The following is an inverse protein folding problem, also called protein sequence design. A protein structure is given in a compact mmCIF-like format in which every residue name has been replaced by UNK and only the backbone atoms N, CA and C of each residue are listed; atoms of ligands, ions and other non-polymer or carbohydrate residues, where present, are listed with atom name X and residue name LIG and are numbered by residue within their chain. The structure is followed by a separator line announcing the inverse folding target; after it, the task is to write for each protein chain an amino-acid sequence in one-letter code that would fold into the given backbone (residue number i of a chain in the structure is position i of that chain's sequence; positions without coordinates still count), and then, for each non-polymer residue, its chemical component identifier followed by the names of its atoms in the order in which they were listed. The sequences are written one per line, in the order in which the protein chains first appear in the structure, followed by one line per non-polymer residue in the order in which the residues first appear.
data_IF_295440032660
#
_entry.id   IF_295440032660
#
_cell.length_a   1.000
_cell.length_b   1.000
_cell.length_c   1.000
_cell.angle_alpha   90.00
_cell.angle_beta   90.00
_cell.angle_gamma   90.00
#
_symmetry.space_group_name_H-M   'P 1'
#
loop_
_entity.id
_entity.type
_entity.pdbx_description
1 polymer ?
#
# COMPACT_ATOMS: atom_id res chain seq x y z
N UNK A 1 -11.34 -48.61 16.35
CA UNK A 1 -11.31 -48.02 15.57
C UNK A 1 -9.15 -47.93 15.95
N UNK A 2 -8.79 -47.48 14.92
CA UNK A 2 -7.11 -47.24 14.94
C UNK A 2 -6.70 -45.75 15.31
N UNK A 3 -6.26 -45.31 16.29
CA UNK A 3 -5.77 -43.98 16.31
C UNK A 3 -4.14 -44.04 16.40
N UNK A 4 -3.64 -43.17 15.16
CA UNK A 4 -2.51 -42.68 15.24
C UNK A 4 -2.10 -41.41 15.39
N UNK A 5 -1.18 -41.19 16.47
CA UNK A 5 -0.80 -40.04 17.04
C UNK A 5 0.48 -39.46 16.17
N UNK A 6 0.53 -38.81 15.58
CA UNK A 6 1.72 -37.92 15.03
C UNK A 6 2.27 -36.72 16.14
N UNK A 7 3.80 -36.66 16.92
CA UNK A 7 3.80 -35.90 17.33
C UNK A 7 4.48 -34.97 16.53
N UNK A 8 4.47 -33.28 16.55
CA UNK A 8 5.47 -32.82 15.60
C UNK A 8 6.44 -32.39 16.20
N UNK A 9 7.49 -31.95 15.39
CA UNK A 9 8.47 -31.39 16.27
C UNK A 9 8.41 -30.48 17.33
N UNK A 10 8.98 -30.55 18.44
CA UNK A 10 8.79 -29.96 19.79
C UNK A 10 8.81 -28.23 18.78
N UNK A 11 10.50 -27.92 18.04
CA UNK A 11 11.22 -27.08 17.96
C UNK A 11 10.00 -26.13 16.88
N UNK A 12 9.28 -26.98 16.16
CA UNK A 12 8.30 -26.39 14.92
C UNK A 12 6.92 -26.28 15.62
N UNK A 13 6.68 -26.67 16.90
CA UNK A 13 5.28 -26.26 17.72
C UNK A 13 5.79 -25.21 18.15
N UNK A 14 6.68 -24.63 19.22
CA UNK A 14 7.71 -23.18 19.78
C UNK A 14 6.93 -22.57 18.77
N UNK A 15 7.96 -22.17 17.15
CA UNK A 15 7.72 -21.42 16.46
C UNK A 15 6.35 -21.06 16.01
N UNK A 16 5.28 -21.98 15.87
CA UNK A 16 4.05 -22.00 15.33
C UNK A 16 3.57 -20.90 16.57
N UNK A 17 3.47 -21.22 17.80
CA UNK A 17 3.15 -20.69 19.05
C UNK A 17 3.53 -19.40 19.01
N UNK A 18 5.17 -18.79 19.07
CA UNK A 18 5.47 -17.74 19.22
C UNK A 18 5.14 -16.74 17.57
N UNK A 19 4.79 -17.63 16.52
CA UNK A 19 4.28 -16.82 15.61
C UNK A 19 2.63 -16.27 16.00
N UNK A 20 1.75 -17.09 16.21
CA UNK A 20 0.92 -17.06 16.37
C UNK A 20 0.64 -16.07 17.66
N UNK A 21 1.20 -15.40 18.39
CA UNK A 21 1.43 -14.54 19.62
C UNK A 21 2.35 -13.11 18.87
N UNK A 22 2.53 -12.97 17.66
CA UNK A 22 3.71 -11.92 16.98
C UNK A 22 2.62 -11.26 16.06
N UNK A 23 1.55 -12.18 15.63
CA UNK A 23 0.69 -11.75 14.00
C UNK A 23 0.54 -10.34 14.01
N UNK A 24 -0.04 -9.85 14.99
CA UNK A 24 -0.44 -8.32 15.75
C UNK A 24 0.59 -7.34 15.20
N UNK A 25 1.85 -8.29 15.69
CA UNK A 25 3.32 -6.79 15.24
C UNK A 25 3.56 -7.23 13.47
N UNK A 26 3.45 -8.54 13.35
CA UNK A 26 4.17 -9.05 12.33
C UNK A 26 3.54 -8.51 10.63
N UNK A 27 2.10 -8.30 11.07
CA UNK A 27 1.24 -8.13 9.63
C UNK A 27 0.93 -6.62 9.66
N UNK A 28 1.36 -5.80 10.25
CA UNK A 28 1.59 -4.34 10.24
C UNK A 28 2.85 -4.06 9.19
N UNK A 29 3.95 -4.65 10.05
CA UNK A 29 5.08 -4.77 9.09
C UNK A 29 5.44 -4.57 7.86
N UNK A 30 4.83 -5.99 7.39
CA UNK A 30 5.16 -6.69 6.52
C UNK A 30 3.89 -5.86 5.72
N UNK A 31 2.47 -5.41 5.54
CA UNK A 31 1.53 -4.51 5.07
C UNK A 31 3.00 -3.21 5.05
N UNK A 32 2.83 -2.44 5.49
CA UNK A 32 3.75 -0.93 5.95
C UNK A 32 5.06 -1.11 4.59
N UNK A 33 5.61 -2.51 4.36
CA UNK A 33 6.83 -2.58 3.41
C UNK A 33 6.11 -2.80 1.98
N UNK A 34 4.89 -3.82 2.01
CA UNK A 34 4.41 -3.51 1.15
C UNK A 34 3.96 -2.40 0.08
N UNK A 35 3.15 -1.43 1.32
CA UNK A 35 2.50 -0.01 1.16
C UNK A 35 3.73 0.87 0.45
N UNK A 36 5.02 0.61 1.06
CA UNK A 36 5.96 1.75 0.80
C UNK A 36 6.03 1.66 -1.01
N UNK A 37 6.13 0.26 -1.14
CA UNK A 37 6.51 -0.42 -2.77
C UNK A 37 5.27 0.42 -3.44
N UNK A 38 4.68 0.14 -3.25
CA UNK A 38 3.18 0.97 -4.35
C UNK A 38 3.11 2.71 -4.08
N UNK A 39 3.75 2.78 -2.89
CA UNK A 39 3.67 4.41 -2.63
C UNK A 39 4.37 5.26 -3.41
N UNK A 40 5.77 4.68 -3.55
CA UNK A 40 7.14 4.91 -4.57
C UNK A 40 6.68 4.97 -5.37
N UNK A 41 6.42 4.01 -5.96
CA UNK A 41 5.30 4.12 -7.61
C UNK A 41 4.46 5.10 -8.46
N UNK A 42 3.45 5.12 -7.61
CA UNK A 42 2.66 5.83 -7.46
C UNK A 42 2.84 7.53 -7.56
N UNK A 43 3.93 7.21 -6.59
CA UNK A 43 4.34 8.72 -6.55
C UNK A 43 4.97 9.33 -7.73
N UNK A 44 5.75 8.42 -7.69
CA UNK A 44 7.14 8.52 -9.67
C UNK A 44 5.88 8.49 -10.49
N UNK A 45 4.85 8.01 -10.59
CA UNK A 45 3.76 8.27 -11.79
C UNK A 45 3.01 9.50 -11.73
N UNK A 46 2.55 10.01 -10.66
CA UNK A 46 2.23 11.17 -10.54
C UNK A 46 3.00 12.76 -10.48
N UNK A 47 4.33 12.56 -10.31
CA UNK A 47 5.23 13.61 -10.79
C UNK A 47 5.53 13.44 -11.94
N UNK A 48 5.75 12.63 -13.02
CA UNK A 48 5.69 12.23 -14.02
C UNK A 48 4.26 13.19 -14.82
N UNK A 49 2.86 12.67 -14.26
CA UNK A 49 1.81 13.36 -15.34
C UNK A 49 1.61 14.60 -14.58
N UNK A 50 1.94 15.51 -13.46
CA UNK A 50 1.57 16.49 -12.96
C UNK A 50 1.97 17.59 -13.74
N UNK A 51 1.39 18.52 -14.23
CA UNK A 51 2.23 19.90 -15.09
C UNK A 51 2.33 19.56 -16.68
N UNK A 52 2.22 18.40 -16.76
CA UNK A 52 2.14 17.68 -18.05
C UNK A 52 1.29 17.84 -19.52
N UNK A 53 1.53 18.96 -20.26
CA UNK A 53 0.65 18.54 -21.60
C UNK A 53 -0.78 19.18 -21.01
N UNK A 54 -0.87 20.34 -20.42
CA UNK A 54 -1.72 21.26 -20.17
C UNK A 54 -1.61 21.80 -20.77
N UNK A 55 -3.04 22.62 -21.46
CA UNK A 55 -3.01 23.66 -22.41
C UNK A 55 -3.07 25.05 -21.79
N UNK A 56 -3.10 25.21 -20.33
CA UNK A 56 -2.26 26.44 -19.53
C UNK A 56 -1.20 25.71 -18.91
N UNK A 57 -0.44 26.86 -18.25
CA UNK A 57 0.75 26.72 -17.51
C UNK A 57 0.31 25.70 -16.02
N UNK A 58 1.48 25.05 -15.78
CA UNK A 58 1.11 24.17 -14.24
C UNK A 58 0.64 24.79 -13.25
N UNK A 59 -0.37 24.96 -12.57
CA UNK A 59 -0.63 25.59 -11.23
C UNK A 59 -0.09 25.08 -10.14
N UNK A 60 0.54 23.70 -10.31
CA UNK A 60 0.60 22.72 -9.07
C UNK A 60 1.69 23.08 -7.97
N UNK A 61 1.31 23.49 -7.05
CA UNK A 61 1.75 23.45 -5.85
C UNK A 61 2.98 22.46 -5.40
N UNK A 62 2.77 21.33 -5.55
CA UNK A 62 3.34 20.07 -5.44
C UNK A 62 2.47 19.58 -4.22
N UNK A 63 1.31 20.16 -3.55
CA UNK A 63 1.19 19.56 -2.33
C UNK A 63 0.16 18.36 -2.37
N UNK A 64 -0.24 17.71 -3.73
CA UNK A 64 -0.95 16.67 -3.80
C UNK A 64 0.06 15.38 -4.06
N UNK A 65 1.33 15.72 -4.40
CA UNK A 65 2.40 14.80 -3.91
C UNK A 65 2.92 14.39 -2.80
N UNK A 66 2.60 15.67 -1.68
CA UNK A 66 3.19 15.64 -0.35
C UNK A 66 1.81 14.94 0.38
N UNK A 67 1.09 15.21 -0.25
CA UNK A 67 -0.48 14.58 0.63
C UNK A 67 -0.66 12.95 0.26
N UNK A 68 0.47 11.99 -0.57
CA UNK A 68 0.15 10.58 -1.00
C UNK A 68 1.18 9.99 0.25
N UNK A 69 0.34 9.04 0.98
CA UNK A 69 1.31 8.52 1.85
C UNK A 69 0.11 7.10 2.07
N UNK A 70 0.93 5.96 3.08
CA UNK A 70 0.60 5.18 3.31
C UNK A 70 -0.78 5.24 5.09
N UNK A 71 -1.34 4.68 5.34
CA UNK A 71 -2.37 4.65 5.88
C UNK A 71 -1.89 3.52 7.07
N UNK A 72 -1.59 4.00 8.48
CA UNK A 72 -1.08 2.93 9.47
C UNK A 72 -2.05 1.53 8.90
N UNK A 73 -1.71 0.12 9.20
CA UNK A 73 -2.48 -1.25 9.54
C UNK A 73 -3.59 -1.36 10.70
N UNK A 74 -4.96 -1.30 10.13
CA UNK A 74 -5.68 -1.46 10.87
C UNK A 74 -6.21 -2.85 10.47
N UNK A 75 -6.86 -3.67 11.59
CA UNK A 75 -7.90 -4.64 11.86
C UNK A 75 -9.19 -3.72 11.57
N UNK A 76 -9.84 -4.82 10.17
CA UNK A 76 -11.69 -4.65 10.09
C UNK A 76 -12.29 -5.48 11.14
N UNK A 77 -13.58 -5.20 10.81
CA UNK A 77 -14.51 -6.36 11.66
C UNK A 77 -14.45 -7.87 11.27
N UNK A 78 -13.62 -8.15 10.26
CA UNK A 78 -13.48 -9.56 9.97
C UNK A 78 -12.29 -10.11 10.24
N UNK A 79 -11.21 -9.30 10.63
CA UNK A 79 -10.41 -9.48 11.52
C UNK A 79 -9.18 -9.93 10.88
N UNK A 80 -9.20 -8.43 9.25
CA UNK A 80 -7.76 -8.73 8.36
C UNK A 80 -7.28 -7.42 8.62
N UNK A 81 -6.26 -7.24 8.84
CA UNK A 81 -5.15 -6.51 8.60
C UNK A 81 -4.83 -5.58 6.49
N UNK A 82 -5.30 -3.82 7.01
CA UNK A 82 -5.45 -3.02 5.96
C UNK A 82 -4.53 -2.22 6.20
N UNK A 83 -3.66 -1.67 5.04
CA UNK A 83 -2.89 -0.31 4.74
C UNK A 83 -3.78 0.02 3.53
N UNK A 84 -4.18 1.78 3.58
CA UNK A 84 -4.34 2.40 2.08
C UNK A 84 -3.65 2.90 2.07
N UNK A 85 -3.23 3.23 0.64
CA UNK A 85 -2.63 4.59 -0.46
C UNK A 85 -3.43 5.66 -1.08
N UNK A 86 -2.97 6.46 -0.01
CA UNK A 86 -3.97 7.30 0.00
C UNK A 86 -3.52 8.97 -0.21
N UNK A 87 -4.74 9.88 -0.20
CA UNK A 87 -3.87 11.29 0.18
C UNK A 87 -4.25 11.98 1.68
N UNK A 88 -3.70 12.36 2.27
CA UNK A 88 -4.38 13.22 3.04
C UNK A 88 -4.95 14.12 2.97
N UNK A 89 -6.14 14.83 3.91
CA UNK A 89 -6.85 15.62 4.23
C UNK A 89 -6.97 16.53 5.33
N UNK A 90 -6.93 18.11 5.25
CA UNK A 90 -7.95 18.63 4.21
C UNK A 90 -7.08 19.45 3.94
N UNK A 91 -7.26 19.23 2.40
CA UNK A 91 -6.03 20.57 1.73
C UNK A 91 -6.41 22.21 1.76
N UNK A 92 -4.82 22.72 1.39
CA UNK A 92 -4.92 24.07 2.04
C UNK A 92 -5.67 25.11 0.95
N UNK A 93 -6.26 24.58 0.08
CA UNK A 93 -6.94 25.40 -0.64
C UNK A 93 -8.47 24.98 -0.39
N UNK A 94 -9.46 24.23 0.21
CA UNK A 94 -10.40 24.09 0.45
C UNK A 94 -10.69 22.89 -0.54
N UNK A 95 -9.94 22.80 -1.49
CA UNK A 95 -10.61 21.27 -2.29
C UNK A 95 -10.03 20.30 -1.83
N UNK A 96 -10.71 18.85 -2.15
CA UNK A 96 -10.22 17.44 -1.62
C UNK A 96 -8.97 17.15 -2.71
N UNK A 97 -7.96 16.65 -1.86
CA UNK A 97 -7.11 15.70 -3.07
C UNK A 97 -7.58 15.05 -3.48
N UNK A 98 -8.31 13.93 -2.91
CA UNK A 98 -9.08 12.64 -4.10
C UNK A 98 -10.25 13.21 -4.73
N UNK A 99 -10.50 14.17 -4.78
CA UNK A 99 -11.20 15.03 -6.24
C UNK A 99 -9.87 15.00 -7.21
N UNK A 100 -9.06 15.87 -6.90
CA UNK A 100 -7.70 16.23 -8.04
C UNK A 100 -7.20 15.13 -8.20
N UNK A 101 -6.71 14.14 -7.59
CA UNK A 101 -6.26 13.30 -8.31
C UNK A 101 -7.40 11.93 -8.88
N UNK A 102 -8.38 11.85 -8.94
CA UNK A 102 -9.78 11.36 -9.93
C UNK A 102 -9.88 12.49 -11.06
N UNK A 103 -9.84 13.63 -10.97
CA UNK A 103 -9.60 14.37 -12.22
C UNK A 103 -8.63 14.06 -13.09
N UNK A 104 -7.05 13.71 -12.85
CA UNK A 104 -6.10 13.28 -13.15
C UNK A 104 -6.62 11.79 -13.96
N UNK A 105 -6.70 11.06 -13.08
CA UNK A 105 -7.15 9.52 -13.31
C UNK A 105 -7.68 9.24 -14.48
N UNK A 106 -9.49 10.19 -14.55
CA UNK A 106 -9.96 10.08 -15.36
C UNK A 106 -10.52 11.06 -15.97
N UNK A 107 -10.14 12.03 -16.11
CA UNK A 107 -9.84 13.49 -17.10
C UNK A 107 -11.69 13.72 -16.38
N UNK A 108 -11.89 15.13 -17.08
CA UNK A 108 -12.98 15.58 -17.17
C UNK A 108 -13.28 16.41 -18.71
N UNK A 109 -14.45 17.18 -18.81
CA UNK A 109 -14.44 17.99 -19.93
C UNK A 109 -13.17 18.92 -19.76
N UNK A 110 -12.67 18.64 -20.95
CA UNK A 110 -11.67 19.92 -21.26
C UNK A 110 -10.18 19.34 -20.54
N UNK A 111 -9.82 18.16 -20.11
CA UNK A 111 -9.14 17.58 -19.55
C UNK A 111 -9.11 16.14 -19.74
N UNK A 112 -7.88 15.65 -21.18
CA UNK A 112 -7.87 13.95 -20.96
C UNK A 112 -7.66 12.77 -19.82
N UNK A 113 -7.52 12.04 -19.56
CA UNK A 113 -7.55 11.42 -18.28
C UNK A 113 -5.83 11.20 -18.55
N UNK A 114 -5.14 11.27 -17.65
CA UNK A 114 -3.62 10.85 -17.60
C UNK A 114 -3.35 9.60 -16.12
N UNK A 115 -3.77 8.32 -16.55
CA UNK A 115 -3.85 7.16 -15.36
C UNK A 115 -2.55 7.20 -14.48
N UNK A 116 -2.12 7.23 -13.17
CA UNK A 116 -0.96 7.41 -12.42
C UNK A 116 -1.52 6.30 -11.52
N UNK A 117 -2.57 6.08 -11.47
CA UNK A 117 -2.39 4.44 -10.20
C UNK A 117 -3.05 2.98 -11.24
N UNK A 118 -3.83 3.41 -12.61
CA UNK A 118 -3.81 2.16 -13.11
C UNK A 118 -2.78 1.55 -13.54
N UNK A 119 -1.71 1.86 -14.19
CA UNK A 119 -0.73 1.85 -14.71
C UNK A 119 0.54 1.50 -13.54
N UNK A 120 0.37 1.56 -12.34
CA UNK A 120 1.00 1.79 -11.16
C UNK A 120 0.41 -0.01 -10.56
N UNK A 121 -0.63 -0.01 -10.47
CA UNK A 121 -1.51 -1.36 -9.98
C UNK A 121 -0.82 -3.02 -10.46
N UNK A 122 -0.64 -2.47 -11.87
CA UNK A 122 -0.78 -3.81 -12.87
C UNK A 122 1.30 -3.75 -12.59
N UNK A 123 1.73 -2.86 -12.94
CA UNK A 123 3.06 -2.80 -12.40
C UNK A 123 3.52 -3.46 -11.53
N UNK A 124 3.18 -3.00 -9.92
CA UNK A 124 3.80 -2.89 -9.07
C UNK A 124 3.21 -4.39 -8.35
N UNK A 125 2.12 -4.91 -8.54
CA UNK A 125 1.92 -6.74 -8.02
C UNK A 125 3.06 -7.38 -7.48
N UNK A 126 3.36 -7.67 -8.39
CA UNK A 126 4.54 -8.57 -8.41
C UNK A 126 5.90 -8.13 -7.44
N UNK A 127 6.27 -7.29 -7.36
CA UNK A 127 7.32 -6.36 -6.67
C UNK A 127 6.58 -6.15 -5.29
N UNK A 128 5.28 -6.05 -5.21
CA UNK A 128 4.87 -5.95 -3.74
C UNK A 128 4.65 -6.79 -2.68
N UNK A 129 4.12 -8.22 -3.58
CA UNK A 129 4.29 -9.67 -3.22
C UNK A 129 5.58 -9.90 -2.64
N UNK A 130 6.46 -10.06 -3.28
CA UNK A 130 7.87 -9.98 -3.25
C UNK A 130 8.39 -9.35 -2.29
N UNK A 131 8.36 -7.93 -1.77
CA UNK A 131 8.33 -7.33 -0.43
C UNK A 131 8.03 -8.13 0.52
N UNK A 132 6.70 -8.16 0.29
CA UNK A 132 5.79 -8.57 1.45
C UNK A 132 6.01 -9.97 2.51
N UNK A 133 6.65 -10.86 1.22
CA UNK A 133 7.01 -12.49 1.23
C UNK A 133 8.85 -11.74 2.05
N UNK A 134 9.48 -11.09 1.53
CA UNK A 134 10.65 -11.20 1.78
C UNK A 134 10.72 -10.88 3.61
N UNK A 135 9.65 -9.68 3.81
CA UNK A 135 9.37 -8.74 4.81
C UNK A 135 9.34 -9.86 5.92
N UNK A 136 8.14 -10.48 5.76
CA UNK A 136 7.65 -11.80 6.31
C UNK A 136 8.24 -12.91 6.87
N UNK A 137 9.28 -13.76 5.77
CA UNK A 137 10.63 -14.40 6.11
C UNK A 137 11.53 -13.59 7.27
N UNK A 138 11.97 -12.54 7.07
CA UNK A 138 12.54 -11.58 7.38
C UNK A 138 12.17 -11.81 9.10
N UNK A 139 10.91 -11.20 9.43
CA UNK A 139 10.09 -11.54 10.76
C UNK A 139 9.93 -12.96 11.26
N UNK A 140 9.46 -13.97 10.83
CA UNK A 140 9.73 -15.51 10.69
C UNK A 140 11.17 -15.65 11.66
N UNK A 141 12.07 -15.70 10.68
CA UNK A 141 13.77 -15.83 11.56
C UNK A 141 14.14 -15.17 12.39
N UNK A 142 13.00 -14.34 13.07
CA UNK A 142 13.49 -13.68 14.27
C UNK A 142 13.21 -13.85 15.26
N UNK A 143 12.28 -15.33 15.18
CA UNK A 143 11.31 -15.44 16.20
C UNK A 143 11.98 -17.31 16.86
#
# INVERSE_FOLDING_TARGET
MAKSTMKMPEEFLLKLSRLGEKTDEILPRVLEAGGEVVETKVKSNLQAVIGRGTKEESRSTGELILALGVSSAKQDREGNFNVKVGFAEPRSDGKSNAMIAGVLEYGKSGQPPKPFLKPAKSAIKKTCIEAMKAKLESEVDRI
#
